data_IF_724499427307
#
_entry.id   IF_724499427307
#
_cell.length_a   1.000
_cell.length_b   1.000
_cell.length_c   1.000
_cell.angle_alpha   90.00
_cell.angle_beta   90.00
_cell.angle_gamma   90.00
#
_symmetry.space_group_name_H-M   'P 1'
#
loop_
_entity.id
_entity.type
_entity.pdbx_description
1 polymer ?
#
# COMPACT_ATOMS: atom_id res chain seq x y z
N UNK A 1 -26.34 2.23 15.49
CA UNK A 1 -26.21 2.13 13.84
C UNK A 1 -26.81 1.13 13.40
N UNK A 2 -28.05 1.92 12.13
CA UNK A 2 -29.05 1.06 11.29
C UNK A 2 -28.31 -0.05 10.71
N UNK A 3 -28.99 -1.11 10.07
CA UNK A 3 -28.26 -2.25 9.75
C UNK A 3 -28.32 -1.69 8.11
N UNK A 4 -28.99 -0.46 7.42
CA UNK A 4 -28.15 0.49 6.36
C UNK A 4 -26.98 0.32 6.51
N UNK A 5 -26.52 0.99 7.31
CA UNK A 5 -25.19 1.97 8.00
C UNK A 5 -24.53 1.20 8.12
N UNK A 6 -24.60 -0.28 8.42
CA UNK A 6 -23.47 -1.72 8.42
C UNK A 6 -23.34 -2.21 6.82
N UNK A 7 -24.77 -2.04 6.07
CA UNK A 7 -24.53 -2.64 4.84
C UNK A 7 -23.54 -1.71 4.08
N UNK A 8 -24.03 -0.21 4.03
CA UNK A 8 -23.67 0.67 3.28
C UNK A 8 -21.60 0.58 3.36
N UNK A 9 -21.25 0.27 4.94
CA UNK A 9 -19.74 0.55 5.27
C UNK A 9 -19.22 -0.87 4.69
N UNK A 10 -20.00 -1.68 4.63
CA UNK A 10 -19.42 -3.05 4.15
C UNK A 10 -18.81 -3.31 2.46
N UNK A 11 -19.95 -2.61 2.17
CA UNK A 11 -20.04 -2.04 0.07
C UNK A 11 -19.03 -1.23 -0.12
N UNK A 12 -18.45 -0.02 0.99
CA UNK A 12 -17.82 0.91 0.35
C UNK A 12 -16.10 0.06 0.90
N UNK A 13 -16.20 -0.69 1.76
CA UNK A 13 -14.91 -1.30 2.06
C UNK A 13 -14.82 -2.36 1.03
N UNK A 14 -15.48 -3.49 0.91
CA UNK A 14 -15.75 -4.07 -0.51
C UNK A 14 -14.98 -3.49 -1.72
N UNK A 15 -15.46 -2.20 -1.95
CA UNK A 15 -14.86 -1.80 -3.50
C UNK A 15 -13.49 -0.93 -3.03
N UNK A 16 -13.34 -0.48 -1.85
CA UNK A 16 -11.75 0.23 -1.86
C UNK A 16 -10.72 -1.18 -1.66
N UNK A 17 -11.11 -2.24 -1.16
CA UNK A 17 -10.32 -3.53 -1.80
C UNK A 17 -9.96 -3.92 -3.02
N UNK A 18 -10.89 -4.23 -3.51
CA UNK A 18 -10.93 -4.17 -5.39
C UNK A 18 -10.20 -3.20 -6.01
N UNK A 19 -10.20 -2.28 -5.85
CA UNK A 19 -9.51 -0.96 -5.80
C UNK A 19 -7.54 -1.14 -5.62
N UNK A 20 -8.00 -1.18 -4.73
CA UNK A 20 -6.29 -1.87 -4.18
C UNK A 20 -5.75 -3.43 -5.17
N UNK A 21 -6.41 -3.90 -4.88
CA UNK A 21 -6.49 -5.37 -5.44
C UNK A 21 -6.14 -4.56 -6.89
N UNK A 22 -6.90 -4.40 -7.79
CA UNK A 22 -6.71 -3.96 -8.75
C UNK A 22 -5.03 -3.25 -9.49
N UNK A 23 -4.78 -2.75 -8.27
CA UNK A 23 -3.65 -1.39 -7.91
C UNK A 23 -2.53 -2.72 -7.88
N UNK A 24 -2.10 -3.67 -6.97
CA UNK A 24 -1.02 -4.42 -6.35
C UNK A 24 -1.11 -5.79 -7.61
N UNK A 25 -2.10 -5.86 -8.94
CA UNK A 25 -2.09 -6.61 -9.72
C UNK A 25 -1.26 -6.17 -10.91
N UNK A 26 -1.11 -4.97 -10.93
CA UNK A 26 -0.55 -4.43 -12.41
C UNK A 26 0.72 -4.16 -12.81
N UNK A 27 1.13 -4.61 -13.94
CA UNK A 27 2.46 -4.52 -14.38
C UNK A 27 3.45 -3.08 -13.92
N UNK A 28 2.88 -1.80 -13.85
CA UNK A 28 3.25 -0.88 -13.02
C UNK A 28 3.82 -1.04 -11.85
N UNK A 29 3.16 -1.29 -10.89
CA UNK A 29 3.32 -1.66 -9.66
C UNK A 29 4.30 -2.94 -9.43
N UNK A 30 4.02 -3.85 -10.04
CA UNK A 30 5.23 -4.99 -10.06
C UNK A 30 6.86 -4.69 -10.37
N UNK A 31 6.88 -4.06 -11.47
CA UNK A 31 7.89 -2.92 -12.02
C UNK A 31 8.56 -2.13 -11.16
N UNK A 32 7.34 -1.29 -10.36
CA UNK A 32 7.90 -0.16 -9.67
C UNK A 32 8.86 -1.07 -8.48
N UNK A 33 8.18 -1.83 -7.95
CA UNK A 33 8.42 -3.27 -6.81
C UNK A 33 10.21 -3.80 -7.17
N UNK A 34 10.37 -4.05 -8.19
CA UNK A 34 11.50 -4.40 -8.87
C UNK A 34 12.39 -3.73 -9.71
N UNK A 35 12.30 -2.55 -10.07
CA UNK A 35 13.22 -1.64 -9.90
C UNK A 35 13.69 -0.72 -8.90
N UNK A 36 12.63 -0.84 -7.83
CA UNK A 36 13.21 -0.50 -6.69
C UNK A 36 14.30 -1.68 -6.14
N UNK A 37 13.79 -3.39 -5.65
CA UNK A 37 14.51 -4.11 -5.44
C UNK A 37 16.26 -4.08 -5.41
N UNK A 38 15.71 -4.21 -7.62
CA UNK A 38 17.03 -4.03 -8.28
C UNK A 38 18.35 -3.28 -8.05
N UNK A 39 17.75 -1.80 -7.13
CA UNK A 39 18.66 -0.71 -7.42
C UNK A 39 19.44 -1.26 -5.46
N UNK A 40 18.68 -2.11 -5.14
CA UNK A 40 19.08 -1.96 -3.36
C UNK A 40 19.01 -3.22 -3.42
N UNK A 41 19.17 -4.26 -3.68
CA UNK A 41 19.14 -5.51 -3.23
C UNK A 41 20.65 -5.53 -2.68
N UNK A 42 21.80 -5.13 -3.45
CA UNK A 42 23.26 -5.47 -2.94
C UNK A 42 23.14 -4.93 -1.69
N UNK A 43 22.66 -4.24 -0.72
CA UNK A 43 22.54 -3.78 1.11
C UNK A 43 21.91 -5.07 1.69
N UNK A 44 21.40 -5.68 1.00
CA UNK A 44 20.50 -7.43 1.61
C UNK A 44 22.12 -8.42 1.54
N UNK A 45 22.93 -7.81 1.65
CA UNK A 45 24.33 -8.84 1.77
C UNK A 45 24.89 -9.30 3.09
N UNK A 46 25.71 -10.13 3.39
CA UNK A 46 26.22 -10.58 4.02
C UNK A 46 27.76 -9.26 4.77
N UNK A 47 27.71 -8.80 3.76
CA UNK A 47 29.08 -7.04 3.83
C UNK A 47 29.30 -6.79 4.60
N UNK A 48 30.10 -6.46 5.44
CA UNK A 48 29.85 -5.63 7.07
C UNK A 48 30.14 -4.15 6.13
N UNK A 49 30.11 -3.68 5.31
CA UNK A 49 30.11 -2.21 4.83
C UNK A 49 28.56 -1.88 4.35
N UNK A 50 28.03 -1.56 5.01
CA UNK A 50 26.56 -1.03 4.68
C UNK A 50 26.75 0.41 4.98
N UNK A 51 27.06 1.38 3.19
CA UNK A 51 26.60 2.57 3.36
C UNK A 51 25.51 3.25 3.44
N UNK A 52 24.24 2.33 3.97
CA UNK A 52 23.05 2.74 4.17
C UNK A 52 22.63 1.51 5.13
N UNK A 53 21.53 2.60 6.28
CA UNK A 53 20.93 1.49 6.96
C UNK A 53 19.86 0.69 6.50
N UNK A 54 19.85 -0.56 6.94
CA UNK A 54 18.60 -1.31 6.55
C UNK A 54 17.60 -0.82 6.74
N UNK A 55 17.06 -0.03 7.87
CA UNK A 55 16.17 0.93 8.36
C UNK A 55 15.66 2.23 6.82
N UNK A 56 16.44 2.51 6.33
CA UNK A 56 16.33 3.77 5.52
C UNK A 56 15.79 3.38 4.40
N UNK A 57 16.66 2.02 3.63
CA UNK A 57 15.91 1.27 2.56
C UNK A 57 14.28 0.68 2.93
N UNK A 58 14.45 0.49 3.97
CA UNK A 58 12.71 0.63 4.32
C UNK A 58 12.14 1.43 4.54
N UNK A 59 12.11 2.75 5.02
CA UNK A 59 11.40 3.89 4.90
C UNK A 59 11.28 4.41 3.38
N UNK A 60 12.73 4.30 2.33
CA UNK A 60 12.57 4.58 1.42
C UNK A 60 11.07 4.02 0.84
N UNK A 61 11.41 2.30 0.53
CA UNK A 61 10.31 1.71 0.17
C UNK A 61 9.19 1.89 0.57
N UNK A 62 8.86 2.12 1.83
CA UNK A 62 7.37 2.32 2.80
C UNK A 62 7.23 2.88 1.37
N UNK A 63 7.49 4.71 1.98
CA UNK A 63 7.39 5.78 1.12
C UNK A 63 6.90 5.46 0.20
N UNK A 64 8.07 4.86 -0.68
CA UNK A 64 7.84 4.92 -2.45
C UNK A 64 6.42 3.88 -2.65
N UNK A 65 6.08 2.91 -2.03
CA UNK A 65 4.76 2.15 -2.34
C UNK A 65 3.84 2.84 -1.82
N UNK A 66 3.80 3.12 -0.23
CA UNK A 66 2.40 3.90 -0.33
C UNK A 66 1.90 5.28 -0.95
N UNK A 67 3.16 6.13 -1.36
CA UNK A 67 2.66 7.25 -2.13
C UNK A 67 1.89 7.07 -3.35
N UNK A 68 2.55 5.52 -4.19
CA UNK A 68 2.18 5.36 -5.60
C UNK A 68 0.39 4.90 -4.88
N UNK A 69 0.17 3.91 -4.41
CA UNK A 69 -0.88 3.43 -3.86
C UNK A 69 -1.49 4.56 -3.10
N UNK A 70 -1.17 5.51 -2.59
CA UNK A 70 -2.62 6.69 -2.26
C UNK A 70 -2.59 7.61 -3.73
N UNK A 71 -2.05 7.62 -4.12
CA UNK A 71 -1.72 8.46 -5.79
C UNK A 71 -3.05 7.43 -6.62
N UNK A 72 -2.61 6.35 -6.65
CA UNK A 72 -3.23 5.67 -7.87
C UNK A 72 -5.04 5.84 -7.43
N UNK A 73 -5.19 5.33 -5.95
CA UNK A 73 -6.21 5.60 -5.51
C UNK A 73 -6.92 6.66 -5.37
N UNK A 74 -6.47 7.34 -5.45
CA UNK A 74 -7.10 8.92 -5.12
C UNK A 74 -7.24 9.70 -6.87
N UNK A 75 -6.87 8.81 -7.56
CA UNK A 75 -7.48 9.50 -8.93
C UNK A 75 -8.13 8.53 -9.55
N UNK A 76 -8.62 7.34 -8.92
CA UNK A 76 -10.38 6.33 -9.23
C UNK A 76 -10.95 6.92 -8.06
N UNK A 77 -10.94 7.64 -6.89
CA UNK A 77 -11.50 7.92 -5.85
C UNK A 77 -11.02 9.29 -5.11
N UNK A 78 -11.73 10.18 -5.13
CA UNK A 78 -11.29 11.39 -4.35
C UNK A 78 -11.55 10.89 -2.71
N UNK A 79 -12.40 10.12 -2.41
CA UNK A 79 -12.56 9.18 -0.86
C UNK A 79 -11.86 8.44 -0.65
N UNK A 80 -10.70 7.72 -1.09
CA UNK A 80 -9.92 6.72 -1.32
C UNK A 80 -8.52 6.77 -0.93
N UNK A 81 -7.90 6.82 0.71
CA UNK A 81 -6.56 6.66 0.06
C UNK A 81 -6.29 5.36 1.40
N UNK A 82 -5.15 4.75 1.06
CA UNK A 82 -4.67 3.65 1.96
C UNK A 82 -4.22 3.58 3.32
N UNK A 83 -4.93 4.95 4.35
CA UNK A 83 -5.32 5.05 5.92
C UNK A 83 -6.74 4.46 5.97
N UNK A 84 -7.50 5.12 5.09
CA UNK A 84 -9.14 4.88 5.65
C UNK A 84 -8.98 2.93 5.02
N UNK A 85 -8.43 2.58 4.07
CA UNK A 85 -8.65 1.37 4.07
C UNK A 85 -8.44 0.74 5.54
N UNK A 86 -7.41 0.96 5.72
CA UNK A 86 -6.42 0.34 6.88
C UNK A 86 -7.42 0.32 8.04
N UNK A 87 -8.00 1.62 8.66
CA UNK A 87 -9.05 2.10 9.52
C UNK A 87 -9.99 1.46 9.38
N UNK A 88 -10.75 1.20 8.57
CA UNK A 88 -11.90 0.07 7.91
C UNK A 88 -11.76 -1.60 7.89
N UNK A 89 -10.27 -1.84 7.97
CA UNK A 89 -10.07 -3.14 8.29
C UNK A 89 -9.82 -3.46 10.09
N UNK A 90 -9.17 -2.45 10.85
CA UNK A 90 -8.96 -2.20 12.27
C UNK A 90 -10.49 -1.73 13.09
N UNK A 91 -11.21 -1.58 12.14
CA UNK A 91 -12.78 -1.49 13.39
C UNK A 91 -13.22 -2.86 13.34
N UNK A 92 -13.25 -3.34 12.16
CA UNK A 92 -14.15 -4.56 11.70
C UNK A 92 -13.48 -6.11 12.74
N UNK A 93 -12.26 -5.96 13.51
CA UNK A 93 -10.93 -7.44 14.04
C UNK A 93 -11.62 -7.11 15.45
N UNK A 94 -12.67 -5.97 15.83
CA UNK A 94 -13.12 -6.20 17.77
C UNK A 94 -15.26 -6.22 17.24
#
# INVERSE_FOLDING_TARGET
MDFQDIISALTDLDQSLGHLEEIIITDEFKNLQASFIEENCHYFGETENKDLPMEEIYYRYKNLIGNYIDRTLAERSSRLDLQNIFDQMHRKKQ
#
